data_IF_410980217234
#
_entry.id   IF_410980217234
#
_cell.length_a   1.000
_cell.length_b   1.000
_cell.length_c   1.000
_cell.angle_alpha   90.00
_cell.angle_beta   90.00
_cell.angle_gamma   90.00
#
_symmetry.space_group_name_H-M   'P 1'
#
loop_
_entity.id
_entity.type
_entity.pdbx_description
1 polymer ?
#
# COMPACT_ATOMS: atom_id res chain seq x y z
N UNK A 1 11.06 -11.16 4.99
CA UNK A 1 10.85 -10.28 5.86
C UNK A 1 10.21 -8.78 5.90
N UNK A 2 9.05 -8.65 6.67
CA UNK A 2 8.62 -7.39 6.87
C UNK A 2 9.08 -6.26 7.63
N UNK A 3 9.34 -5.17 6.93
CA UNK A 3 9.71 -4.22 7.75
C UNK A 3 9.04 -3.12 7.88
N UNK A 4 9.19 -2.48 9.05
CA UNK A 4 8.22 -0.83 9.37
C UNK A 4 8.95 -0.06 9.26
N UNK A 5 8.96 0.92 7.80
CA UNK A 5 9.55 1.97 7.63
C UNK A 5 9.07 3.19 8.12
N UNK A 6 10.06 3.77 8.91
CA UNK A 6 10.21 5.23 9.75
C UNK A 6 10.83 6.13 8.86
N UNK A 7 11.96 5.93 8.31
CA UNK A 7 13.04 6.51 7.85
C UNK A 7 13.64 5.62 7.18
N UNK A 8 13.81 6.06 5.62
CA UNK A 8 14.93 5.40 4.71
C UNK A 8 16.24 5.59 4.55
N UNK A 9 16.61 4.56 4.72
CA UNK A 9 18.34 4.72 4.36
C UNK A 9 18.41 4.92 3.08
N UNK A 10 19.95 5.05 2.37
CA UNK A 10 20.22 5.59 1.18
C UNK A 10 19.74 4.11 0.13
N UNK A 11 20.27 3.49 0.70
CA UNK A 11 19.65 1.69 -0.06
C UNK A 11 18.61 1.63 -0.43
N UNK A 12 17.71 1.86 0.61
CA UNK A 12 16.29 1.34 0.38
C UNK A 12 15.70 2.58 -0.15
N UNK A 13 15.82 3.45 0.00
CA UNK A 13 15.47 4.64 -1.35
C UNK A 13 15.52 4.36 -2.24
N UNK A 14 16.92 4.19 -2.25
CA UNK A 14 17.01 4.21 -3.99
C UNK A 14 16.91 3.02 -4.49
N UNK A 15 16.29 1.75 -4.08
CA UNK A 15 15.41 0.70 -4.60
C UNK A 15 14.12 0.96 -4.73
N UNK A 16 13.36 1.04 -4.09
CA UNK A 16 11.94 2.05 -3.71
C UNK A 16 12.00 2.99 -4.89
N UNK A 17 12.82 3.42 -5.91
CA UNK A 17 12.27 4.96 -6.43
C UNK A 17 12.32 3.63 -7.52
N UNK A 18 12.97 2.59 -8.10
CA UNK A 18 12.47 1.74 -9.32
C UNK A 18 10.68 1.21 -9.00
N UNK A 19 10.79 0.69 -7.58
CA UNK A 19 9.41 0.01 -7.28
C UNK A 19 8.13 0.66 -7.11
N UNK A 20 8.16 2.10 -7.08
CA UNK A 20 7.57 3.46 -7.47
C UNK A 20 7.40 3.55 -8.67
N UNK A 21 8.43 3.61 -9.63
CA UNK A 21 8.25 4.42 -10.39
C UNK A 21 7.29 2.83 -11.37
N UNK A 22 7.72 1.74 -11.40
CA UNK A 22 6.87 0.52 -11.31
C UNK A 22 5.18 0.50 -11.36
N UNK A 23 5.19 0.77 -10.23
CA UNK A 23 3.79 0.92 -9.02
C UNK A 23 2.50 1.86 -10.54
N UNK A 24 3.61 3.19 -10.48
CA UNK A 24 2.32 4.23 -11.31
C UNK A 24 2.67 3.50 -12.42
N UNK A 25 3.20 3.26 -13.48
CA UNK A 25 3.39 2.69 -14.49
C UNK A 25 2.11 1.33 -14.77
N UNK A 26 2.29 0.64 -13.91
CA UNK A 26 0.70 -0.70 -13.70
C UNK A 26 -0.40 -0.15 -13.12
N UNK A 27 -0.33 0.77 -11.76
CA UNK A 27 -1.62 0.89 -11.38
C UNK A 27 -2.51 2.50 -11.98
N UNK A 28 -1.41 2.90 -12.63
CA UNK A 28 -1.92 4.53 -12.71
C UNK A 28 -1.73 4.99 -14.20
N UNK A 29 -0.98 4.13 -14.77
CA UNK A 29 -0.61 4.21 -16.62
C UNK A 29 -0.26 5.33 -16.23
N UNK A 30 0.76 5.94 -15.68
CA UNK A 30 1.67 6.96 -15.33
C UNK A 30 3.41 6.57 -15.05
N UNK A 31 3.89 7.37 -16.50
CA UNK A 31 5.07 6.75 -16.50
C UNK A 31 6.30 8.19 -15.48
N UNK A 32 6.65 7.56 -14.62
CA UNK A 32 7.23 8.68 -13.58
C UNK A 32 8.81 8.77 -14.00
N UNK A 33 9.36 10.05 -13.97
CA UNK A 33 10.95 9.87 -13.78
C UNK A 33 11.40 9.85 -13.07
N UNK A 34 12.27 9.85 -12.69
CA UNK A 34 13.56 9.64 -10.80
C UNK A 34 12.97 10.69 -10.51
N UNK A 35 13.15 11.90 -11.06
CA UNK A 35 13.04 13.02 -10.01
C UNK A 35 11.69 12.78 -9.75
N UNK A 36 10.14 12.69 -9.91
CA UNK A 36 8.92 12.77 -9.38
C UNK A 36 8.85 11.57 -8.63
N UNK A 37 9.40 10.40 -8.67
CA UNK A 37 9.43 9.10 -8.01
C UNK A 37 10.67 9.57 -6.54
N UNK A 38 11.18 10.28 -6.86
CA UNK A 38 12.41 10.90 -5.50
C UNK A 38 11.35 11.87 -4.56
N UNK A 39 10.22 12.56 -5.44
CA UNK A 39 9.43 13.58 -4.89
C UNK A 39 8.57 12.86 -4.01
N UNK A 40 8.07 11.65 -4.89
CA UNK A 40 6.74 10.96 -4.04
C UNK A 40 7.16 10.70 -2.52
N UNK A 41 8.55 10.12 -2.81
CA UNK A 41 9.24 9.12 -1.45
C UNK A 41 9.87 9.99 -0.76
N UNK A 42 9.78 10.99 -0.82
CA UNK A 42 10.49 12.09 0.22
C UNK A 42 9.51 12.69 0.68
N UNK A 43 8.07 12.60 0.27
CA UNK A 43 7.16 13.27 0.68
C UNK A 43 5.94 12.01 1.67
N UNK A 44 6.91 10.82 1.28
CA UNK A 44 6.11 10.05 2.16
C UNK A 44 6.70 9.57 3.20
N UNK A 45 8.04 9.99 3.54
CA UNK A 45 8.93 10.07 5.01
C UNK A 45 8.40 10.84 5.15
N UNK A 46 8.25 12.50 4.79
CA UNK A 46 7.62 14.09 5.92
C UNK A 46 6.49 13.20 6.35
N UNK A 47 5.48 12.41 5.30
CA UNK A 47 4.53 12.54 6.10
C UNK A 47 4.58 11.36 7.42
N UNK A 48 5.05 10.48 7.20
CA UNK A 48 5.00 9.19 8.31
C UNK A 48 6.02 10.04 9.31
N UNK A 49 6.64 10.98 9.04
CA UNK A 49 7.37 12.09 10.50
C UNK A 49 6.41 12.40 11.19
N UNK A 50 5.36 13.04 10.42
CA UNK A 50 4.58 14.18 11.18
C UNK A 50 3.25 13.45 11.47
N UNK A 51 2.20 11.85 10.97
CA UNK A 51 1.21 11.59 11.61
C UNK A 51 1.45 9.82 11.54
N UNK A 52 1.82 9.72 13.00
CA UNK A 52 2.13 8.33 13.34
C UNK A 52 1.19 7.62 12.81
N UNK A 53 -0.14 7.48 12.30
CA UNK A 53 -0.89 6.95 12.28
C UNK A 53 -0.80 6.69 10.89
N UNK A 54 0.21 7.05 10.15
CA UNK A 54 0.79 6.43 8.65
C UNK A 54 1.69 5.39 9.05
N UNK A 55 1.40 4.11 7.81
CA UNK A 55 2.47 3.19 8.02
C UNK A 55 3.13 2.37 6.67
N UNK A 56 4.18 2.67 6.99
CA UNK A 56 4.34 2.15 5.30
C UNK A 56 5.78 1.30 5.61
N UNK A 57 5.22 -0.27 5.06
CA UNK A 57 6.06 -1.59 5.26
C UNK A 57 6.52 -1.57 3.86
N UNK A 58 7.79 -2.33 4.17
CA UNK A 58 8.45 -2.91 2.99
C UNK A 58 8.60 -4.54 3.06
N UNK A 59 8.85 -5.15 2.27
CA UNK A 59 9.02 -6.65 1.89
C UNK A 59 10.62 -6.57 1.47
N UNK A 60 11.18 -7.19 2.14
CA UNK A 60 12.55 -7.86 2.16
C UNK A 60 13.33 -8.94 2.03
N UNK A 61 14.23 -9.49 0.66
CA UNK A 61 14.63 -10.56 0.48
C UNK A 61 16.11 -10.29 0.16
N UNK A 62 17.13 -11.12 1.17
CA UNK A 62 18.31 -10.90 0.90
C UNK A 62 19.08 -9.52 0.51
N UNK A 63 18.02 -8.85 1.44
CA UNK A 63 18.72 -7.20 0.92
C UNK A 63 17.99 -6.40 -0.37
N UNK A 64 17.28 -7.08 -0.82
CA UNK A 64 16.59 -6.50 -2.00
C UNK A 64 15.17 -6.60 -1.42
N UNK A 65 14.59 -5.13 -2.01
CA UNK A 65 13.49 -4.78 -1.51
C UNK A 65 11.84 -5.22 -2.41
N UNK A 66 11.07 -6.16 -2.13
CA UNK A 66 10.71 -6.49 -3.73
C UNK A 66 8.80 -6.15 -3.59
N UNK A 67 8.49 -5.16 -2.21
CA UNK A 67 7.25 -5.14 -2.34
C UNK A 67 6.88 -4.07 -1.21
N UNK A 68 5.85 -3.18 -1.04
CA UNK A 68 5.51 -1.86 -0.32
C UNK A 68 4.21 -2.10 -0.07
N UNK A 69 3.83 -1.26 1.47
CA UNK A 69 2.37 -0.87 1.36
C UNK A 69 2.42 0.11 2.39
N UNK A 70 1.35 1.11 1.60
CA UNK A 70 0.94 2.57 2.79
C UNK A 70 0.17 2.13 3.31
N UNK A 71 -0.33 2.32 4.46
CA UNK A 71 -1.72 2.46 5.16
C UNK A 71 -1.87 2.99 6.36
N UNK A 72 -2.96 3.80 6.26
CA UNK A 72 -3.10 4.97 7.49
C UNK A 72 -4.34 4.28 8.45
N UNK A 73 -3.74 4.12 10.07
CA UNK A 73 -4.85 3.34 10.88
C UNK A 73 -5.57 4.50 11.45
N UNK A 74 -5.44 5.50 11.25
CA UNK A 74 -6.67 6.64 12.05
C UNK A 74 -7.30 7.04 11.15
N UNK A 75 -8.27 6.65 9.64
CA UNK A 75 -9.06 7.37 8.66
C UNK A 75 -10.56 7.29 8.92
N UNK A 76 -10.92 8.34 8.57
CA UNK A 76 -12.44 8.54 8.35
C UNK A 76 -13.08 8.33 7.18
N UNK A 77 -14.05 7.12 6.92
CA UNK A 77 -14.70 7.24 5.51
C UNK A 77 -16.02 6.60 5.74
N UNK A 78 -16.91 8.01 5.89
CA UNK A 78 -18.41 7.69 5.86
C UNK A 78 -18.82 8.31 7.32
N UNK A 79 -18.25 8.65 8.01
CA UNK A 79 -18.05 9.13 9.47
C UNK A 79 -17.99 8.05 10.28
N UNK A 80 -17.37 7.08 10.01
CA UNK A 80 -17.08 5.54 10.49
C UNK A 80 -15.40 6.21 10.67
N UNK A 81 -14.69 5.90 12.17
CA UNK A 81 -13.79 5.23 12.52
C UNK A 81 -12.95 4.29 11.73
N UNK A 82 -11.75 4.11 10.90
CA UNK A 82 -11.30 3.03 10.17
C UNK A 82 -9.66 3.27 10.41
N UNK A 83 -9.13 2.10 9.47
CA UNK A 83 -7.97 2.05 8.73
C UNK A 83 -8.25 2.11 7.10
N UNK A 84 -7.48 2.52 6.63
CA UNK A 84 -7.40 3.02 5.09
C UNK A 84 -6.04 2.29 4.79
N UNK A 85 -5.80 1.29 3.17
CA UNK A 85 -5.08 0.35 2.78
C UNK A 85 -5.11 1.53 1.33
N UNK A 86 -4.09 2.47 1.73
CA UNK A 86 -3.37 3.41 0.59
C UNK A 86 -2.90 3.06 -1.04
N UNK A 87 -2.24 1.86 -0.61
CA UNK A 87 -1.02 1.53 -1.76
C UNK A 87 -0.83 0.05 -1.25
N UNK A 88 -0.16 -0.78 -2.36
CA UNK A 88 0.20 -2.22 -1.93
C UNK A 88 0.67 -2.57 -3.05
N UNK A 89 1.77 -2.63 -3.21
CA UNK A 89 2.77 -3.14 -4.98
C UNK A 89 3.75 -4.31 -4.42
N UNK A 90 3.77 -5.56 -5.04
CA UNK A 90 4.65 -6.56 -5.45
C UNK A 90 5.24 -6.30 -6.30
N UNK A 91 6.73 -6.28 -6.87
CA UNK A 91 7.37 -6.64 -8.60
C UNK A 91 7.02 -7.49 -8.81
N UNK A 92 6.71 -7.91 -10.16
CA UNK A 92 6.60 -8.67 -11.08
C UNK A 92 6.96 -9.96 -11.15
N UNK A 93 8.27 -10.20 -10.90
CA UNK A 93 8.87 -11.84 -10.55
C UNK A 93 8.89 -11.86 -9.13
N UNK A 94 8.14 -11.32 -8.24
CA UNK A 94 7.84 -11.31 -6.80
C UNK A 94 6.50 -12.18 -6.51
N UNK A 95 5.63 -12.12 -7.59
CA UNK A 95 4.42 -11.99 -6.88
C UNK A 95 4.34 -13.68 -7.02
N UNK A 96 2.99 -13.94 -6.74
CA UNK A 96 2.09 -15.25 -6.48
C UNK A 96 3.22 -16.07 -5.54
N UNK A 97 4.04 -15.25 -4.69
CA UNK A 97 4.59 -15.61 -3.49
C UNK A 97 4.01 -15.59 -1.76
N UNK A 98 3.05 -15.10 -2.32
CA UNK A 98 2.35 -14.81 -0.63
C UNK A 98 2.88 -13.30 -0.13
N UNK A 99 3.66 -12.51 -0.82
CA UNK A 99 4.51 -11.30 -0.36
C UNK A 99 3.49 -10.14 0.11
N UNK A 100 2.34 -10.17 -1.08
CA UNK A 100 1.08 -8.81 -0.77
C UNK A 100 0.15 -9.69 0.53
N UNK A 101 -0.20 -10.63 0.47
CA UNK A 101 -0.63 -11.59 1.66
C UNK A 101 -0.33 -10.60 3.21
N UNK A 102 1.27 -10.91 3.39
CA UNK A 102 1.92 -10.84 4.41
C UNK A 102 2.01 -8.94 4.97
N UNK A 103 2.48 -8.45 3.74
CA UNK A 103 2.24 -7.42 3.50
C UNK A 103 0.70 -6.85 4.43
N UNK A 104 -0.32 -7.09 3.75
CA UNK A 104 -1.85 -6.86 4.37
C UNK A 104 -2.01 -7.22 5.55
N UNK A 105 -1.49 -8.56 6.02
CA UNK A 105 -1.85 -9.43 7.33
C UNK A 105 -0.89 -8.45 8.39
N UNK A 106 0.32 -7.81 8.11
CA UNK A 106 1.31 -6.67 8.90
C UNK A 106 -0.04 -5.81 9.57
N UNK A 107 -0.35 -5.01 8.17
CA UNK A 107 -0.85 -3.80 8.36
C UNK A 107 -2.38 -4.33 9.28
N UNK A 108 -3.11 -5.43 8.59
CA UNK A 108 -4.28 -5.46 9.63
C UNK A 108 -4.26 -6.13 10.99
N UNK A 109 -2.64 -6.49 11.30
CA UNK A 109 -2.19 -6.36 13.05
C UNK A 109 -1.99 -5.22 14.03
N UNK A 110 -2.33 -3.92 12.75
CA UNK A 110 -2.47 -2.86 13.61
C UNK A 110 -3.66 -1.86 13.34
N UNK A 111 -4.45 -2.66 12.48
CA UNK A 111 -5.77 -1.66 12.25
C UNK A 111 -6.27 -1.97 13.01
N UNK A 112 -7.75 -0.62 12.60
CA UNK A 112 -8.64 -0.66 13.47
C UNK A 112 -9.79 -1.98 13.34
N UNK A 113 -10.83 -1.70 13.71
CA UNK A 113 -11.51 -3.28 13.09
C UNK A 113 -12.32 -3.30 11.90
N UNK A 114 -12.12 -2.20 11.64
CA UNK A 114 -12.57 -2.23 9.88
C UNK A 114 -11.49 -1.27 8.89
N UNK A 115 -11.31 -2.13 7.73
CA UNK A 115 -10.15 -1.89 7.17
C UNK A 115 -11.05 -1.63 5.42
N UNK A 116 -10.43 -0.19 4.83
CA UNK A 116 -11.53 -0.36 3.79
C UNK A 116 -9.83 0.08 2.51
N UNK A 117 -10.10 -0.11 1.68
CA UNK A 117 -9.19 0.23 0.33
C UNK A 117 -9.88 -0.07 -1.31
N UNK A 118 -9.16 0.87 -2.08
CA UNK A 118 -9.84 0.96 -3.26
C UNK A 118 -9.48 0.10 -4.35
N UNK A 119 -9.95 -0.71 -5.18
CA UNK A 119 -8.80 -1.96 -5.89
C UNK A 119 -9.62 -1.43 -7.09
N UNK A 120 -8.61 -1.14 -8.41
CA UNK A 120 -8.74 -1.56 -9.30
C UNK A 120 -9.27 -2.93 -10.36
N UNK A 121 -9.65 -3.32 -11.26
CA UNK A 121 -10.18 -4.72 -11.60
C UNK A 121 -9.08 -5.85 -11.63
N UNK A 122 -7.77 -5.46 -11.70
CA UNK A 122 -6.53 -6.32 -11.74
C UNK A 122 -6.32 -6.98 -10.28
N UNK A 123 -6.14 -6.05 -9.15
CA UNK A 123 -6.91 -6.29 -7.67
C UNK A 123 -7.55 -7.04 -7.07
N UNK A 124 -8.75 -6.84 -7.44
CA UNK A 124 -10.04 -7.16 -6.62
C UNK A 124 -9.92 -8.86 -6.34
N UNK A 125 -9.43 -9.67 -7.60
CA UNK A 125 -9.53 -11.20 -6.87
C UNK A 125 -8.75 -10.95 -6.05
N UNK A 126 -7.13 -10.50 -5.98
CA UNK A 126 -6.42 -10.70 -4.59
C UNK A 126 -6.96 -10.59 -3.66
N UNK A 127 -7.66 -8.85 -3.42
CA UNK A 127 -7.98 -8.77 -2.26
C UNK A 127 -9.49 -9.82 -1.82
N UNK A 128 -10.33 -10.04 -2.59
CA UNK A 128 -11.42 -11.10 -2.21
C UNK A 128 -10.71 -12.60 -1.83
N UNK A 129 -9.75 -12.70 -2.26
CA UNK A 129 -8.97 -13.63 -1.78
C UNK A 129 -8.27 -13.80 -0.57
N UNK A 130 -8.34 -12.38 0.12
CA UNK A 130 -8.04 -12.46 1.56
C UNK A 130 -8.87 -11.88 2.60
N UNK A 131 -9.97 -12.03 2.06
CA UNK A 131 -11.46 -11.47 2.50
C UNK A 131 -12.26 -10.20 2.95
N UNK A 132 -11.45 -9.31 1.77
CA UNK A 132 -12.43 -8.50 1.49
C UNK A 132 -13.44 -8.32 1.07
N UNK A 133 -14.29 -7.36 0.78
CA UNK A 133 -15.49 -7.78 0.34
C UNK A 133 -16.07 -6.26 -0.17
N UNK A 134 -16.90 -6.23 -1.38
CA UNK A 134 -17.10 -4.88 -2.28
C UNK A 134 -17.97 -4.10 -1.33
N UNK A 135 -18.33 -3.09 -1.59
CA UNK A 135 -19.27 -2.06 -0.44
C UNK A 135 -20.20 -1.36 -1.37
N UNK A 136 -20.26 -1.58 -2.85
CA UNK A 136 -21.21 -0.80 -3.52
C UNK A 136 -20.77 0.78 -3.87
N UNK A 137 -19.33 0.86 -2.76
CA UNK A 137 -18.80 2.10 -3.52
C UNK A 137 -17.92 2.36 -4.47
N UNK A 138 -18.42 3.27 -4.69
CA UNK A 138 -17.02 3.86 -6.09
C UNK A 138 -16.29 5.17 -5.44
N UNK A 139 -14.83 5.14 -5.64
CA UNK A 139 -13.88 6.22 -5.22
C UNK A 139 -14.06 7.05 -6.28
N UNK A 140 -14.46 8.12 -6.40
CA UNK A 140 -14.75 9.49 -7.58
C UNK A 140 -13.51 9.76 -8.23
N UNK A 141 -12.51 9.62 -7.55
CA UNK A 141 -11.20 10.29 -8.23
C UNK A 141 -10.87 9.08 -9.08
N UNK A 142 -10.66 8.35 -9.36
CA UNK A 142 -10.55 6.86 -9.88
C UNK A 142 -11.31 6.03 -10.70
N UNK A 143 -12.45 6.05 -9.91
CA UNK A 143 -13.12 4.81 -10.42
C UNK A 143 -13.28 3.91 -10.20
N UNK A 144 -12.18 3.28 -8.72
CA UNK A 144 -12.09 1.89 -8.69
C UNK A 144 -13.36 1.80 -7.63
N UNK A 145 -13.84 0.68 -7.46
CA UNK A 145 -14.75 0.21 -6.52
C UNK A 145 -13.93 0.19 -4.57
N UNK A 146 -14.67 0.59 -4.21
CA UNK A 146 -14.51 0.32 -2.54
C UNK A 146 -14.68 -0.95 -2.00
N UNK A 147 -13.95 -1.45 -1.49
CA UNK A 147 -13.49 -3.03 -0.50
C UNK A 147 -13.50 -2.69 0.65
N UNK A 148 -14.26 -3.36 1.37
CA UNK A 148 -14.10 -3.18 2.95
C UNK A 148 -13.46 -5.14 3.90
N UNK A 149 -13.30 -4.54 5.37
CA UNK A 149 -13.00 -6.58 5.76
C UNK A 149 -13.17 -6.15 7.70
N UNK A 150 -13.66 -6.50 8.22
CA UNK A 150 -14.19 -7.03 9.37
C UNK A 150 -12.85 -7.61 10.04
N UNK A 151 -11.77 -6.73 10.49
CA UNK A 151 -11.33 -7.67 11.36
C UNK A 151 -11.13 -8.79 12.28
N UNK A 152 -12.78 -9.19 12.86
CA UNK A 152 -12.93 -9.51 13.90
C UNK A 152 -13.39 -11.24 13.40
#
# INVERSE_FOLDING_TARGET
MIIDIKTLTKVQFNQLIELVKLYFEETENEKLDDDSATSYLYNVEKQLEKHQALHFFVSEDNGLINGFLLGNTLYNYNNEECSFLLELYVSKENRLQGIGRKLVEKFESISKDVIYLTANKDAEKFYRSIGYIATNDIDEDNGNNVYKKNRN
#
